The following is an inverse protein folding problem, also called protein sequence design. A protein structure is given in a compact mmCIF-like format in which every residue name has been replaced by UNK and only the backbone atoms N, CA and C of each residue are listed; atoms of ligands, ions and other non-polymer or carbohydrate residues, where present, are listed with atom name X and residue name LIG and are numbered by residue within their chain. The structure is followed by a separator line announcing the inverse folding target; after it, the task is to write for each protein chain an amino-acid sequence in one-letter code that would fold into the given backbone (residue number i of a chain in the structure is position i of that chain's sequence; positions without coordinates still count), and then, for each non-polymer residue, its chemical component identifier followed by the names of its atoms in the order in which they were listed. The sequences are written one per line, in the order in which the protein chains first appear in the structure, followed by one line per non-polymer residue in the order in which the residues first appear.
data_IF_805701395229
#
_entry.id   IF_805701395229
#
_cell.length_a   1.000
_cell.length_b   1.000
_cell.length_c   1.000
_cell.angle_alpha   90.00
_cell.angle_beta   90.00
_cell.angle_gamma   90.00
#
_symmetry.space_group_name_H-M   'P 1'
#
loop_
_entity.id
_entity.type
_entity.pdbx_description
1 polymer ?
#
# COMPACT_ATOMS: atom_id res chain seq x y z
N UNK A 1 6.49 -6.50 14.01
CA UNK A 1 6.37 -7.14 12.33
C UNK A 1 7.08 -7.96 11.62
N UNK A 2 6.96 -8.60 11.44
CA UNK A 2 8.33 -9.43 10.36
C UNK A 2 7.69 -9.52 9.01
N UNK A 3 8.39 -8.51 8.04
CA UNK A 3 7.39 -8.92 7.00
C UNK A 3 8.99 -9.67 6.17
N UNK A 4 9.04 -10.72 5.78
CA UNK A 4 10.30 -11.51 4.78
C UNK A 4 10.10 -10.63 3.98
N UNK A 5 11.63 -10.20 3.90
CA UNK A 5 12.20 -9.20 3.09
C UNK A 5 11.72 -7.87 2.89
N UNK A 6 10.92 -7.74 3.80
CA UNK A 6 10.56 -6.29 3.80
C UNK A 6 9.48 -6.07 3.04
N UNK A 7 8.66 -7.21 2.61
CA UNK A 7 7.24 -6.43 1.81
C UNK A 7 6.02 -7.03 2.45
N UNK A 8 5.44 -6.13 2.56
CA UNK A 8 3.95 -6.02 3.41
C UNK A 8 2.91 -6.76 1.99
N UNK A 9 2.32 -7.56 3.11
CA UNK A 9 1.47 -8.41 2.28
C UNK A 9 -0.11 -7.35 2.51
N UNK A 10 -1.50 -7.93 1.86
CA UNK A 10 -2.54 -7.18 1.71
C UNK A 10 -2.88 -7.80 3.47
N UNK A 11 -2.83 -8.97 3.38
CA UNK A 11 -3.37 -9.31 4.97
C UNK A 11 -2.62 -8.39 6.12
N UNK A 12 -1.12 -8.50 6.10
CA UNK A 12 -0.91 -7.36 6.71
C UNK A 12 -0.98 -6.22 7.29
N UNK A 13 -1.36 -5.52 5.89
CA UNK A 13 -1.75 -4.29 6.09
C UNK A 13 -2.47 -3.91 6.56
N UNK A 14 -3.92 -4.81 6.16
CA UNK A 14 -5.14 -4.64 6.71
C UNK A 14 -5.02 -4.64 8.32
N UNK A 15 -4.39 -5.82 8.87
CA UNK A 15 -4.16 -5.93 10.07
C UNK A 15 -3.44 -5.23 10.84
N UNK A 16 -2.36 -4.19 10.09
CA UNK A 16 -2.06 -3.18 10.81
C UNK A 16 -3.20 -1.51 10.96
N UNK A 17 -3.95 -1.38 9.97
CA UNK A 17 -4.80 -0.09 9.56
C UNK A 17 -5.88 -0.80 10.28
N UNK A 18 -6.08 -1.67 11.20
CA UNK A 18 -7.19 -1.71 11.83
C UNK A 18 -6.80 -1.45 13.03
N UNK A 19 -5.69 -1.22 13.27
CA UNK A 19 -5.18 -0.59 14.64
C UNK A 19 -5.32 0.81 15.08
N UNK A 20 -5.44 1.79 13.62
CA UNK A 20 -5.44 2.88 13.52
C UNK A 20 -6.67 3.65 13.55
N UNK A 21 -7.16 4.97 13.39
CA UNK A 21 -7.97 5.46 13.57
C UNK A 21 -8.87 5.54 12.16
N UNK A 22 -10.25 5.25 11.66
CA UNK A 22 -10.62 5.01 10.61
C UNK A 22 -10.39 6.21 9.75
N UNK A 23 -10.83 7.35 10.14
CA UNK A 23 -10.63 8.37 9.14
C UNK A 23 -8.95 8.94 9.31
N UNK A 24 -7.97 8.34 9.49
CA UNK A 24 -6.97 8.74 9.32
C UNK A 24 -6.43 8.94 8.12
N UNK A 25 -5.84 10.06 7.48
CA UNK A 25 -5.69 9.92 5.89
C UNK A 25 -4.15 9.11 5.68
N UNK A 26 -4.36 8.79 4.44
CA UNK A 26 -2.70 7.79 4.12
C UNK A 26 -2.14 8.01 3.16
N UNK A 27 -0.59 8.25 4.08
CA UNK A 27 0.37 9.39 2.91
C UNK A 27 1.15 8.25 2.50
N UNK A 28 1.72 8.16 1.37
CA UNK A 28 3.28 7.51 1.27
C UNK A 28 4.16 8.12 0.66
N UNK A 29 5.10 7.99 1.08
CA UNK A 29 6.39 8.38 0.81
C UNK A 29 7.57 8.22 -0.09
N UNK A 30 7.54 9.22 -0.96
CA UNK A 30 8.81 8.87 -1.89
C UNK A 30 9.48 9.77 -2.00
N UNK A 31 10.70 10.04 -3.57
CA UNK A 31 12.06 10.63 -3.07
C UNK A 31 11.76 11.89 -2.80
N UNK A 32 10.71 12.77 -3.08
CA UNK A 32 10.37 14.30 -2.65
C UNK A 32 9.75 14.60 -1.56
N UNK A 33 9.32 13.45 -0.87
CA UNK A 33 8.66 13.89 0.30
C UNK A 33 6.84 13.02 0.82
N UNK A 34 6.45 13.93 1.17
CA UNK A 34 4.98 12.73 1.06
C UNK A 34 4.29 13.19 0.45
N UNK A 35 2.97 12.07 -0.45
CA UNK A 35 1.94 12.26 -1.17
C UNK A 35 0.81 11.62 -0.51
N UNK A 36 -0.33 12.33 -0.99
CA UNK A 36 -1.59 11.56 -0.48
C UNK A 36 -1.78 10.55 -1.32
N UNK A 37 -2.77 9.75 -0.95
CA UNK A 37 -2.71 8.26 -1.44
C UNK A 37 -4.18 8.64 -2.01
N UNK A 38 -4.39 8.89 -3.35
CA UNK A 38 -5.95 9.30 -3.83
C UNK A 38 -6.54 7.65 -4.62
N UNK A 39 -5.90 6.58 -4.91
CA UNK A 39 -6.58 5.75 -5.79
C UNK A 39 -5.63 4.39 -5.10
N UNK A 40 -6.08 3.43 -5.35
CA UNK A 40 -5.38 2.32 -5.37
C UNK A 40 -5.60 1.39 -6.59
N UNK A 41 -4.66 0.31 -7.14
CA UNK A 41 -4.87 -0.11 -8.10
C UNK A 41 -4.01 -1.91 -8.09
N UNK A 42 -5.00 -2.32 -8.58
CA UNK A 42 -4.84 -3.74 -8.21
C UNK A 42 -4.57 -4.79 -9.39
N UNK A 43 -3.19 -5.29 -9.92
CA UNK A 43 -2.70 -6.02 -10.92
C UNK A 43 -3.14 -7.53 -10.36
N UNK A 44 -3.59 -8.62 -11.34
CA UNK A 44 -3.97 -9.63 -10.78
C UNK A 44 -2.65 -10.42 -10.79
N UNK A 45 -2.47 -11.85 -10.31
CA UNK A 45 -1.35 -12.44 -10.01
C UNK A 45 -1.09 -13.34 -11.83
N UNK A 46 0.05 -13.16 -12.20
CA UNK A 46 0.61 -14.21 -13.52
C UNK A 46 0.82 -15.32 -13.19
N UNK A 47 0.79 -16.14 -11.65
CA UNK A 47 1.10 -17.41 -11.77
C UNK A 47 2.21 -17.02 -9.92
N UNK A 48 3.09 -18.33 -10.38
CA UNK A 48 3.62 -18.66 -9.42
C UNK A 48 4.62 -17.69 -9.14
N UNK A 49 5.49 -17.33 -10.10
CA UNK A 49 6.16 -15.90 -10.62
C UNK A 49 5.92 -14.78 -10.41
N UNK A 50 4.68 -14.56 -10.44
CA UNK A 50 4.26 -13.15 -10.27
C UNK A 50 3.24 -13.23 -9.57
N UNK A 51 3.31 -12.62 -8.35
CA UNK A 51 2.02 -12.64 -7.64
C UNK A 51 1.17 -11.03 -7.68
N UNK A 52 -0.12 -11.20 -7.19
CA UNK A 52 -0.89 -10.48 -7.46
C UNK A 52 -0.62 -9.08 -6.89
N UNK A 53 -0.61 -7.71 -7.59
CA UNK A 53 0.05 -6.41 -6.41
C UNK A 53 -1.24 -5.53 -6.26
N UNK A 54 -1.36 -5.13 -5.63
CA UNK A 54 -1.79 -4.07 -5.08
C UNK A 54 -0.53 -2.62 -5.11
N UNK A 55 -1.28 -1.71 -5.61
CA UNK A 55 -0.73 -0.40 -5.75
C UNK A 55 -1.10 0.80 -5.46
N UNK A 56 -0.30 1.66 -4.62
CA UNK A 56 -1.02 2.95 -4.20
C UNK A 56 -0.62 4.06 -5.27
N UNK A 57 -1.75 5.06 -5.49
CA UNK A 57 -1.58 5.64 -6.05
C UNK A 57 -1.23 7.48 -5.57
N UNK A 58 0.04 7.93 -6.08
CA UNK A 58 -0.10 9.00 -5.42
C UNK A 58 -1.53 10.16 -5.55
N UNK A 59 -1.90 11.25 -5.57
CA UNK A 59 -2.37 12.36 -5.68
C UNK A 59 -1.69 13.32 -6.88
N UNK A 60 -2.14 13.36 -8.03
CA UNK A 60 -1.01 14.02 -8.82
C UNK A 60 -1.46 15.86 -9.18
N UNK A 61 -2.95 15.64 -8.09
CA UNK A 61 -3.11 17.46 -8.47
C UNK A 61 -2.93 18.37 -6.96
N UNK A 62 -1.88 17.41 -6.07
CA UNK A 62 -1.47 18.37 -5.08
C UNK A 62 -0.17 19.43 -5.01
#
# INVERSE_FOLDING_TARGET
MAEEDGVVTVAQLIEELTRMPRDAVVLMESGGGLSLVSTLDFVAGQGPAAPAEVILLPNMNE
#
